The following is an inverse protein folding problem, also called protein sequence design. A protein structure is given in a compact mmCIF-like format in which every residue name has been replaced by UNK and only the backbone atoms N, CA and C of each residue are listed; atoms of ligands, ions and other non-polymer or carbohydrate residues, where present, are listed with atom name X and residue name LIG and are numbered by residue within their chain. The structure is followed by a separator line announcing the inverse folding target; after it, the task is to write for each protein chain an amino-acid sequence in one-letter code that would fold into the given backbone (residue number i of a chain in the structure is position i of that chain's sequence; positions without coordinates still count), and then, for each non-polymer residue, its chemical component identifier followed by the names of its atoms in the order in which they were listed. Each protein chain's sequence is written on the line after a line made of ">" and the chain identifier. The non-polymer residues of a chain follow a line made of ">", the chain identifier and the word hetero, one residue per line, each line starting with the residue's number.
data_IF_191011201129
#
_entry.id   IF_191011201129
#
_cell.length_a   1.000
_cell.length_b   1.000
_cell.length_c   1.000
_cell.angle_alpha   90.00
_cell.angle_beta   90.00
_cell.angle_gamma   90.00
#
_symmetry.space_group_name_H-M   'P 1'
#
loop_
_entity.id
_entity.type
_entity.pdbx_description
1 polymer ?
#
# COMPACT_ATOMS: atom_id res chain seq x y z
N UNK A 1 4.11 14.21 -7.37
CA UNK A 1 5.34 13.61 -7.06
C UNK A 1 6.83 13.94 -7.71
N UNK A 2 7.77 14.11 -7.57
CA UNK A 2 9.15 14.65 -7.68
C UNK A 2 9.60 13.74 -8.76
N UNK A 3 10.30 13.56 -9.86
CA UNK A 3 10.75 12.61 -10.78
C UNK A 3 11.28 11.40 -10.24
N UNK A 4 12.29 11.28 -9.38
CA UNK A 4 13.03 10.55 -8.42
C UNK A 4 12.34 9.97 -7.48
N UNK A 5 11.33 10.29 -6.70
CA UNK A 5 10.56 9.45 -6.11
C UNK A 5 10.23 7.88 -6.06
N UNK A 6 10.50 7.31 -5.33
CA UNK A 6 10.10 5.95 -4.98
C UNK A 6 9.47 5.76 -4.20
N UNK A 7 8.13 4.97 -4.76
CA UNK A 7 7.16 4.21 -3.66
C UNK A 7 7.11 2.50 -3.18
N UNK A 8 6.93 2.97 -2.33
CA UNK A 8 6.70 1.52 -1.33
C UNK A 8 5.20 1.16 -1.11
N UNK A 9 4.29 -0.13 -1.92
CA UNK A 9 3.33 -0.47 -0.93
C UNK A 9 3.82 -1.92 -0.49
N UNK A 10 3.29 -2.04 0.91
CA UNK A 10 3.68 -3.55 1.71
C UNK A 10 2.53 -4.25 2.35
N UNK A 11 1.93 -4.86 2.83
CA UNK A 11 0.95 -5.33 3.98
C UNK A 11 1.73 -4.68 4.98
N UNK A 12 0.83 -4.20 6.05
CA UNK A 12 0.61 -4.35 7.58
C UNK A 12 1.59 -4.91 8.03
N UNK A 13 2.75 -4.95 8.93
CA UNK A 13 3.39 -5.50 9.43
C UNK A 13 3.05 -5.69 10.95
N UNK A 14 3.43 -6.64 12.02
CA UNK A 14 2.67 -6.62 13.07
C UNK A 14 3.28 -8.10 13.93
N UNK A 15 3.61 -8.19 15.47
CA UNK A 15 4.04 -9.23 16.31
C UNK A 15 3.42 -9.17 17.47
N UNK A 16 2.79 -10.65 18.38
CA UNK A 16 2.36 -10.28 19.28
C UNK A 16 3.25 -11.63 20.17
N UNK A 17 2.99 -11.52 21.34
CA UNK A 17 3.48 -12.74 22.19
C UNK A 17 2.32 -12.60 23.35
N UNK A 18 2.17 -13.78 23.91
CA UNK A 18 1.31 -13.75 24.51
C UNK A 18 0.54 -14.87 25.12
N UNK A 19 -0.66 -14.84 26.31
CA UNK A 19 -1.44 -15.56 26.08
C UNK A 19 -2.15 -15.89 24.60
N UNK A 20 -2.69 -17.74 24.23
CA UNK A 20 -3.25 -17.86 22.78
C UNK A 20 -4.08 -16.99 22.24
N UNK A 21 -5.33 -16.66 23.48
CA UNK A 21 -6.75 -16.11 23.20
C UNK A 21 -5.69 -14.13 22.48
N UNK A 22 -4.61 -14.02 23.43
CA UNK A 22 -4.02 -12.62 22.67
C UNK A 22 -3.89 -12.38 21.40
N UNK A 23 -2.90 -13.78 21.06
CA UNK A 23 -2.22 -14.06 20.03
C UNK A 23 -3.82 -14.26 18.40
N UNK A 24 -4.35 -14.79 19.63
CA UNK A 24 -5.64 -15.17 18.46
C UNK A 24 -6.51 -13.79 17.49
N UNK A 25 -6.36 -12.69 18.88
CA UNK A 25 -6.79 -11.84 18.80
C UNK A 25 -6.17 -10.77 18.14
N UNK A 26 -4.80 -9.85 18.06
CA UNK A 26 -3.99 -9.92 17.08
C UNK A 26 -3.85 -10.01 15.78
N UNK A 27 -3.87 -11.14 15.68
CA UNK A 27 -4.09 -11.78 14.01
C UNK A 27 -5.02 -11.69 13.33
N UNK A 28 -6.09 -11.83 13.98
CA UNK A 28 -7.26 -11.23 13.79
C UNK A 28 -7.72 -9.83 13.01
N UNK A 29 -6.90 -9.16 13.73
CA UNK A 29 -6.82 -7.84 13.45
C UNK A 29 -6.18 -7.09 12.67
N UNK A 30 -4.75 -8.39 12.36
CA UNK A 30 -4.18 -7.84 11.38
C UNK A 30 -4.38 -8.47 10.21
N UNK A 31 -5.48 -9.46 9.98
CA UNK A 31 -5.72 -9.64 8.70
C UNK A 31 -6.70 -8.68 8.60
N UNK A 32 -8.17 -8.30 9.38
CA UNK A 32 -8.93 -7.02 9.08
C UNK A 32 -8.01 -5.79 8.35
N UNK A 33 -7.45 -5.54 9.31
CA UNK A 33 -6.11 -3.69 8.61
C UNK A 33 -5.77 -4.06 7.49
N UNK A 34 -5.07 -5.11 7.07
CA UNK A 34 -4.59 -6.10 5.70
C UNK A 34 -5.68 -5.50 4.27
N UNK A 35 -7.36 -6.16 4.80
CA UNK A 35 -8.59 -6.15 4.30
C UNK A 35 -8.62 -4.65 3.75
N UNK A 36 -8.41 -3.86 4.96
CA UNK A 36 -8.68 -2.53 5.07
C UNK A 36 -8.26 -1.82 4.19
N UNK A 37 -6.83 -1.88 4.17
CA UNK A 37 -5.67 -1.01 3.60
C UNK A 37 -5.61 -1.02 2.44
N UNK A 38 -5.79 -2.99 2.21
CA UNK A 38 -6.09 -2.67 0.23
C UNK A 38 -7.39 -2.68 -0.27
N UNK A 39 -8.38 -2.72 0.66
CA UNK A 39 -9.22 -2.04 -0.37
C UNK A 39 -9.68 -1.05 -0.47
N UNK A 40 -9.17 0.06 0.43
CA UNK A 40 -8.62 1.60 0.78
C UNK A 40 -7.41 2.24 -0.82
N UNK A 41 -6.76 1.48 -1.08
CA UNK A 41 -5.77 1.75 -2.00
C UNK A 41 -6.58 1.20 -3.36
N UNK A 42 -6.79 -0.02 -3.68
CA UNK A 42 -7.84 -0.25 -4.73
C UNK A 42 -8.97 0.70 -5.57
N UNK A 43 -9.75 1.54 -4.25
CA UNK A 43 -10.34 2.62 -4.10
C UNK A 43 -10.04 3.84 -4.85
N UNK A 44 -8.98 4.21 -4.04
CA UNK A 44 -8.49 5.54 -4.56
C UNK A 44 -7.16 5.22 -5.58
N UNK A 45 -6.59 4.36 -5.80
CA UNK A 45 -6.23 4.35 -7.18
C UNK A 45 -6.91 3.83 -8.40
N UNK A 46 -7.74 3.00 -8.42
CA UNK A 46 -8.48 2.59 -9.59
C UNK A 46 -7.85 0.93 -9.92
N UNK A 47 -7.44 0.40 -8.77
CA UNK A 47 -7.01 -0.82 -9.28
C UNK A 47 -7.87 -1.64 -9.14
N UNK A 48 -8.02 -3.18 -9.81
CA UNK A 48 -8.57 -4.64 -9.13
C UNK A 48 -8.35 -4.45 -7.40
N UNK A 49 -8.96 -5.08 -6.87
CA UNK A 49 -8.63 -5.07 -5.27
C UNK A 49 -7.53 -6.47 -5.56
N UNK A 50 -7.77 -7.69 -6.17
CA UNK A 50 -7.01 -8.47 -6.51
C UNK A 50 -5.51 -8.33 -6.83
N UNK A 51 -5.53 -7.42 -8.11
CA UNK A 51 -4.13 -6.81 -8.02
C UNK A 51 -3.38 -6.23 -6.90
N UNK A 52 -4.46 -5.39 -6.04
CA UNK A 52 -3.48 -4.92 -4.56
C UNK A 52 -3.37 -5.24 -4.03
N UNK A 53 -3.92 -6.61 -3.85
CA UNK A 53 -3.76 -7.79 -2.49
C UNK A 53 -2.34 -8.57 -2.89
N UNK A 54 -2.32 -9.01 -4.25
CA UNK A 54 -0.87 -9.23 -4.83
C UNK A 54 0.58 -8.72 -4.90
N UNK A 55 0.18 -7.20 -4.93
CA UNK A 55 1.23 -6.20 -5.07
C UNK A 55 1.35 -5.93 -3.64
N UNK A 56 0.59 -5.78 -2.81
CA UNK A 56 0.74 -5.78 -1.23
C UNK A 56 1.64 -6.78 -0.38
N UNK A 57 1.40 -7.95 -0.65
CA UNK A 57 2.15 -8.81 -0.08
C UNK A 57 3.19 -9.06 0.04
N UNK A 58 4.43 -8.54 -0.63
CA UNK A 58 5.31 -8.08 -0.51
C UNK A 58 6.03 -6.96 -1.00
N UNK A 59 7.07 -6.35 -0.34
CA UNK A 59 8.06 -5.02 -0.70
C UNK A 59 7.54 -4.76 -2.21
N UNK A 60 6.82 -4.17 -2.85
CA UNK A 60 6.26 -3.61 -4.01
C UNK A 60 6.83 -2.38 -4.66
N UNK A 61 8.09 -2.13 -4.94
CA UNK A 61 8.47 -0.44 -5.59
C UNK A 61 8.44 -0.63 -7.06
N UNK A 62 8.28 1.14 -6.88
CA UNK A 62 7.85 1.28 -8.02
C UNK A 62 8.60 3.20 -8.13
N UNK A 63 9.32 3.15 -9.32
CA UNK A 63 9.35 4.48 -9.97
C UNK A 63 8.27 5.90 -9.99
N UNK A 64 8.47 6.78 -10.35
CA UNK A 64 7.03 8.04 -10.39
C UNK A 64 6.77 7.30 -11.05
N UNK A 65 6.75 7.31 -12.40
CA UNK A 65 5.98 6.95 -13.80
C UNK A 65 4.93 5.55 -13.48
N UNK A 66 5.51 4.53 -12.41
CA UNK A 66 5.12 3.16 -12.45
C UNK A 66 3.45 3.69 -11.72
N UNK A 67 4.30 4.75 -10.45
CA UNK A 67 3.28 4.91 -9.53
C UNK A 67 2.17 6.17 -10.04
N UNK A 68 2.60 7.02 -10.87
CA UNK A 68 1.10 7.76 -11.87
C UNK A 68 0.48 6.43 -12.84
N UNK A 69 0.95 5.35 -13.01
CA UNK A 69 0.08 4.55 -13.84
C UNK A 69 -0.01 3.85 -13.00
N UNK A 70 0.09 3.43 -11.99
CA UNK A 70 -0.90 2.45 -11.04
C UNK A 70 -2.15 3.15 -9.91
N UNK A 71 -1.78 5.24 -10.49
CA UNK A 71 -3.06 5.46 -9.58
C UNK A 71 -2.50 5.84 -8.54
N UNK A 72 -1.37 5.91 -7.71
CA UNK A 72 -0.88 6.19 -6.34
C UNK A 72 -0.78 7.96 -6.20
N UNK A 73 0.16 8.79 -7.56
CA UNK A 73 0.00 10.32 -7.65
C UNK A 73 -0.91 10.57 -9.11
N UNK A 74 -1.30 11.29 -9.44
CA UNK A 74 -1.73 12.88 -10.53
C UNK A 74 -1.06 12.96 -11.17
N UNK A 75 0.32 13.34 -11.02
CA UNK A 75 1.47 14.23 -11.95
C UNK A 75 2.64 13.79 -11.13
N UNK A 76 3.39 13.84 -12.28
CA UNK A 76 5.18 13.82 -11.74
C UNK A 76 5.63 15.93 -11.96
N UNK A 77 6.08 16.68 -11.41
CA UNK A 77 6.53 17.98 -11.77
C UNK A 77 8.00 17.92 -11.37
N UNK A 78 8.71 18.75 -12.67
CA UNK A 78 9.87 18.79 -12.30
C UNK A 78 10.60 20.21 -11.83
N UNK A 79 9.47 21.28 -11.97
CA UNK A 79 10.49 22.20 -11.25
C UNK A 79 9.05 23.04 -10.39
N UNK A 80 9.23 23.70 -9.32
CA UNK A 80 8.54 24.35 -8.63
C UNK A 80 7.00 25.07 -9.17
N UNK A 81 7.50 25.85 -10.28
CA UNK A 81 5.96 26.03 -10.92
C UNK A 81 5.13 25.55 -11.40
N UNK A 82 5.22 23.80 -11.59
CA UNK A 82 4.70 23.18 -11.86
C UNK A 82 3.92 22.28 -10.95
N UNK A 83 3.79 22.90 -9.57
CA UNK A 83 2.72 22.46 -8.72
C UNK A 83 1.71 22.85 -8.42
#
# INVERSE_FOLDING_TARGET
>A
CLPNTRFLLHQPSGGVRGQASDIEIEAEEIVKMRERVNRMIARETGQPYEKVVKDTIRNFWMGAEAAKDYGIVSRIISRADEA
#
